data_IF_115957359143
#
_entry.id   IF_115957359143
#
_cell.length_a   1.000
_cell.length_b   1.000
_cell.length_c   1.000
_cell.angle_alpha   90.00
_cell.angle_beta   90.00
_cell.angle_gamma   90.00
#
_symmetry.space_group_name_H-M   'P 1'
#
loop_
_entity.id
_entity.type
_entity.pdbx_description
1 polymer ?
#
# COMPACT_ATOMS: atom_id res chain seq x y z
N UNK A 1 -8.29 -17.87 3.24
CA UNK A 1 -8.46 -16.67 3.85
C UNK A 1 -6.88 -16.41 4.44
N UNK A 2 -6.26 -15.23 4.33
CA UNK A 2 -5.39 -14.83 5.50
C UNK A 2 -5.83 -14.11 6.93
N UNK A 3 -5.43 -14.73 7.53
CA UNK A 3 -5.66 -13.35 8.91
C UNK A 3 -4.31 -12.54 9.36
N UNK A 4 -4.63 -11.42 10.30
CA UNK A 4 -3.96 -10.73 10.79
C UNK A 4 -4.41 -9.67 12.07
N UNK A 5 -3.18 -9.42 12.93
CA UNK A 5 -3.67 -8.77 14.00
C UNK A 5 -4.51 -7.74 13.99
N UNK A 6 -4.47 -6.83 12.95
CA UNK A 6 -5.21 -5.47 12.73
C UNK A 6 -5.44 -5.12 11.36
N UNK A 7 -6.46 -3.75 10.74
CA UNK A 7 -6.74 -3.64 9.78
C UNK A 7 -5.62 -2.89 8.92
N UNK A 8 -4.56 -2.08 9.59
CA UNK A 8 -3.49 -2.12 9.09
C UNK A 8 -2.69 -2.89 8.45
N UNK A 9 -2.11 -4.31 9.09
CA UNK A 9 -1.49 -5.47 8.98
C UNK A 9 -2.32 -6.22 8.14
N UNK A 10 -3.61 -5.92 7.82
CA UNK A 10 -4.38 -6.57 6.85
C UNK A 10 -4.34 -5.74 5.25
N UNK A 11 -3.93 -4.55 5.74
CA UNK A 11 -3.32 -3.59 3.97
C UNK A 11 -1.99 -3.97 3.83
N UNK A 12 -0.89 -4.00 4.76
CA UNK A 12 0.49 -4.52 4.23
C UNK A 12 -0.01 -6.24 4.03
N UNK A 13 -0.22 -6.99 4.27
CA UNK A 13 -0.65 -8.09 3.45
C UNK A 13 -1.07 -7.77 1.80
N UNK A 14 -2.20 -7.36 2.03
CA UNK A 14 -2.89 -7.01 0.41
C UNK A 14 -1.76 -6.25 -0.31
N UNK A 15 -0.98 -5.36 0.57
CA UNK A 15 -0.29 -4.95 -0.92
C UNK A 15 0.97 -5.61 -1.20
N UNK A 16 1.64 -6.28 -0.20
CA UNK A 16 2.44 -7.63 -0.78
C UNK A 16 2.20 -8.81 -1.17
N UNK A 17 1.00 -8.94 -1.20
CA UNK A 17 0.24 -10.62 -2.16
C UNK A 17 -0.05 -9.55 -3.55
N UNK A 18 -0.12 -8.29 -3.39
CA UNK A 18 -0.75 -7.61 -4.98
C UNK A 18 0.82 -7.39 -5.59
N UNK A 19 1.26 -6.73 -4.82
CA UNK A 19 2.96 -6.66 -5.46
C UNK A 19 3.64 -8.30 -6.11
N UNK A 20 3.74 -9.13 -5.02
CA UNK A 20 4.10 -9.94 -5.36
C UNK A 20 3.49 -11.36 -6.40
N UNK A 21 2.24 -10.75 -6.47
CA UNK A 21 1.31 -11.63 -8.35
C UNK A 21 1.99 -10.68 -9.49
N UNK A 22 2.22 -9.17 -9.36
CA UNK A 22 2.90 -8.55 -10.49
C UNK A 22 4.09 -9.02 -10.67
N UNK A 23 4.68 -9.12 -10.01
CA UNK A 23 6.23 -10.03 -9.91
C UNK A 23 6.32 -11.51 -10.52
N UNK A 24 5.10 -11.97 -10.33
CA UNK A 24 5.20 -13.60 -10.71
C UNK A 24 4.56 -13.40 -11.92
N UNK A 25 3.87 -12.61 -12.85
CA UNK A 25 3.81 -12.22 -14.63
C UNK A 25 4.03 -11.46 -14.81
N UNK A 26 5.10 -10.74 -14.69
CA UNK A 26 6.43 -10.18 -15.40
C UNK A 26 5.87 -8.65 -15.71
N UNK A 27 4.80 -8.55 -14.27
CA UNK A 27 4.49 -7.13 -14.67
C UNK A 27 5.16 -5.83 -14.45
N UNK A 28 6.51 -6.06 -13.66
CA UNK A 28 7.22 -5.16 -12.46
C UNK A 28 8.70 -4.81 -13.58
N UNK A 29 8.60 -5.52 -14.32
CA UNK A 29 9.70 -5.80 -15.50
C UNK A 29 9.67 -3.87 -16.42
N UNK A 30 10.79 -3.30 -16.97
CA UNK A 30 11.20 -2.02 -17.56
C UNK A 30 11.09 -1.22 -17.11
N UNK A 31 11.18 0.00 -17.90
CA UNK A 31 10.81 1.29 -17.19
C UNK A 31 9.15 1.59 -17.06
N UNK A 32 8.50 0.69 -17.68
CA UNK A 32 7.02 0.82 -17.36
C UNK A 32 6.25 0.00 -16.40
N UNK A 33 7.14 -0.60 -15.63
CA UNK A 33 6.68 -1.71 -14.60
C UNK A 33 5.67 -1.11 -13.71
N UNK A 34 4.21 -2.11 -13.36
CA UNK A 34 3.33 -1.46 -12.28
C UNK A 34 3.77 -1.53 -11.21
N UNK A 35 4.18 -0.88 -10.39
CA UNK A 35 5.04 -0.69 -9.07
C UNK A 35 3.96 0.32 -8.16
N UNK A 36 3.32 1.15 -8.53
CA UNK A 36 2.70 2.17 -8.05
C UNK A 36 1.15 1.50 -7.30
N UNK A 37 0.68 1.56 -6.41
CA UNK A 37 -0.62 1.76 -5.93
C UNK A 37 -1.73 2.76 -5.82
N UNK A 38 -3.04 3.03 -6.13
CA UNK A 38 -3.92 4.25 -6.14
C UNK A 38 -4.98 3.83 -5.09
N UNK A 39 -4.95 5.30 -4.62
CA UNK A 39 -5.44 5.38 -3.22
C UNK A 39 -6.97 6.63 -3.31
N UNK A 40 -7.88 6.40 -2.98
CA UNK A 40 -9.19 7.49 -3.27
C UNK A 40 -8.66 8.39 -2.00
N UNK A 41 -9.00 9.37 -2.68
CA UNK A 41 -8.88 10.59 -2.19
C UNK A 41 -9.85 10.82 -0.98
N UNK A 42 -9.07 11.20 0.86
CA UNK A 42 -9.84 11.12 1.59
C UNK A 42 -9.80 10.02 2.30
N UNK A 43 -9.45 8.68 1.90
CA UNK A 43 -9.72 7.16 2.45
C UNK A 43 -8.50 7.33 4.11
N UNK A 44 -8.88 6.61 3.94
CA UNK A 44 -7.95 6.22 5.67
C UNK A 44 -8.25 3.90 5.32
N UNK A 45 -6.46 3.93 5.24
CA UNK A 45 -6.39 2.15 5.18
C UNK A 45 -5.51 1.91 6.26
N UNK A 46 -4.97 2.79 7.10
CA UNK A 46 -4.23 2.50 8.62
C UNK A 46 -3.05 3.16 8.85
N UNK A 47 -2.31 2.53 9.59
CA UNK A 47 -1.24 3.57 9.98
C UNK A 47 0.24 2.85 10.12
N UNK A 48 -0.03 1.67 9.68
CA UNK A 48 1.63 0.66 9.36
C UNK A 48 1.85 1.64 8.56
N UNK A 49 3.32 1.75 7.85
CA UNK A 49 4.11 2.35 7.08
C UNK A 49 3.50 2.31 5.48
N UNK A 50 3.03 1.01 4.97
CA UNK A 50 2.62 0.53 4.03
C UNK A 50 0.87 1.08 3.82
N UNK A 51 0.59 1.15 4.89
CA UNK A 51 -0.91 1.53 5.10
C UNK A 51 -1.38 3.11 4.74
N UNK A 52 -0.12 3.62 5.77
CA UNK A 52 -0.20 4.56 5.84
C UNK A 52 0.56 5.71 4.40
N UNK A 53 1.06 5.18 3.89
CA UNK A 53 1.58 4.96 2.45
C UNK A 53 0.58 5.16 1.18
N UNK A 54 -0.71 4.27 1.63
CA UNK A 54 -1.70 4.34 0.90
C UNK A 54 -3.32 5.59 1.12
N UNK A 55 -3.03 5.98 2.24
CA UNK A 55 -3.94 6.40 3.03
C UNK A 55 -4.05 8.04 1.79
N UNK A 56 -5.51 8.52 1.26
CA UNK A 56 -5.34 9.60 1.01
C UNK A 56 -6.04 10.48 1.40
N UNK A 57 -6.12 10.15 2.99
CA UNK A 57 -6.52 11.58 3.47
C UNK A 57 -5.03 12.32 4.31
N UNK A 58 -4.79 13.59 3.71
CA UNK A 58 -3.79 14.46 4.32
C UNK A 58 -3.23 14.77 5.52
N UNK A 59 -4.12 14.63 6.25
CA UNK A 59 -3.93 14.81 7.84
C UNK A 59 -3.32 13.61 8.81
N UNK A 60 -3.92 12.45 7.81
CA UNK A 60 -2.87 11.23 8.39
C UNK A 60 -2.12 11.10 8.02
N UNK A 61 -1.21 11.60 6.28
CA UNK A 61 -0.35 10.90 6.02
C UNK A 61 0.80 12.11 5.86
N UNK A 62 0.50 12.97 5.88
CA UNK A 62 1.67 14.30 5.92
C UNK A 62 2.49 14.98 6.86
N UNK A 63 1.97 14.70 8.01
CA UNK A 63 2.97 14.40 9.06
C UNK A 63 4.15 13.43 9.12
N UNK A 64 3.69 12.66 8.48
CA UNK A 64 5.14 11.24 8.34
C UNK A 64 5.70 11.57 6.63
N UNK A 65 5.00 12.38 6.09
CA UNK A 65 5.75 12.71 4.89
C UNK A 65 7.28 12.39 4.25
N UNK A 66 8.02 13.02 5.02
CA UNK A 66 9.59 12.53 5.44
C UNK A 66 10.11 11.11 5.44
N UNK A 67 8.90 10.30 5.62
CA UNK A 67 9.46 8.75 6.05
C UNK A 67 8.45 8.01 5.01
N UNK A 68 7.53 8.28 4.35
CA UNK A 68 7.00 7.55 3.48
C UNK A 68 7.46 8.22 1.85
#
# INVERSE_FOLDING_TARGET
MFYSDCGSASIEVALKLSYQRRVLCGQTDGRSGKRRFAALRNSYHGETLGALAVCGSPAWREPFGSLL
#
